data_IF_367942628553
#
_entry.id   IF_367942628553
#
_cell.length_a   1.000
_cell.length_b   1.000
_cell.length_c   1.000
_cell.angle_alpha   90.00
_cell.angle_beta   90.00
_cell.angle_gamma   90.00
#
_symmetry.space_group_name_H-M   'P 1'
#
loop_
_entity.id
_entity.type
_entity.pdbx_description
1 polymer ?
#
# COMPACT_ATOMS: atom_id res chain seq x y z
N UNK A 1 7.20 9.70 -27.03
CA UNK A 1 6.68 8.42 -27.09
C UNK A 1 5.40 8.56 -27.86
N UNK A 2 5.33 7.46 -28.55
CA UNK A 2 4.20 7.35 -29.56
C UNK A 2 2.69 7.85 -28.80
N UNK A 3 1.64 8.79 -29.32
CA UNK A 3 0.70 8.70 -29.40
C UNK A 3 -0.11 7.32 -29.01
N UNK A 4 -1.00 7.38 -27.29
CA UNK A 4 -1.63 5.70 -27.66
C UNK A 4 -2.23 5.51 -29.17
N UNK A 5 -3.09 4.36 -29.85
CA UNK A 5 -3.25 4.24 -30.61
C UNK A 5 -5.08 4.74 -30.31
N UNK A 6 -6.21 4.43 -31.14
CA UNK A 6 -7.43 5.56 -30.77
C UNK A 6 -7.99 4.28 -30.32
N UNK A 7 -7.28 2.69 -30.43
CA UNK A 7 -8.29 2.26 -29.78
C UNK A 7 -7.80 2.00 -28.00
N UNK A 8 -6.88 2.58 -27.73
CA UNK A 8 -6.29 2.22 -26.49
C UNK A 8 -6.53 3.32 -25.62
N UNK A 9 -7.13 4.41 -25.77
CA UNK A 9 -7.64 5.36 -25.16
C UNK A 9 -8.92 5.20 -23.92
N UNK A 10 -9.06 5.51 -23.02
CA UNK A 10 -10.21 5.24 -22.10
C UNK A 10 -10.80 6.03 -21.82
N UNK A 11 -12.33 5.91 -21.90
CA UNK A 11 -13.80 6.28 -22.13
C UNK A 11 -13.93 6.69 -20.70
N UNK A 12 -13.93 6.30 -19.67
CA UNK A 12 -14.25 6.60 -18.27
C UNK A 12 -12.92 6.04 -17.00
N UNK A 13 -13.30 7.13 -15.90
CA UNK A 13 -12.68 6.68 -14.83
C UNK A 13 -14.17 5.53 -13.78
N UNK A 14 -14.01 4.40 -13.60
CA UNK A 14 -14.99 3.66 -12.98
C UNK A 14 -14.55 3.36 -11.26
N UNK A 15 -15.36 3.81 -10.53
CA UNK A 15 -14.58 3.63 -9.04
C UNK A 15 -15.11 2.44 -8.44
N UNK A 16 -14.59 1.40 -8.33
CA UNK A 16 -14.47 0.06 -8.11
C UNK A 16 -14.78 -0.43 -6.90
N UNK A 17 -15.35 0.00 -5.69
CA UNK A 17 -15.86 -0.29 -4.37
C UNK A 17 -15.85 -1.99 -4.09
N UNK A 18 -15.11 -2.89 -3.78
CA UNK A 18 -14.95 -4.42 -3.90
C UNK A 18 -15.28 -4.52 -1.66
N UNK A 19 -15.37 -3.64 -1.38
CA UNK A 19 -15.71 -3.59 0.14
C UNK A 19 -16.96 -3.69 0.46
N UNK A 20 -17.32 -4.49 1.55
CA UNK A 20 -18.88 -4.35 1.72
C UNK A 20 -19.43 -2.94 2.65
N UNK A 21 -18.06 -2.41 3.40
CA UNK A 21 -18.62 -1.10 3.87
C UNK A 21 -17.36 0.19 3.84
N UNK A 22 -17.68 1.17 2.99
CA UNK A 22 -16.99 2.30 3.00
C UNK A 22 -17.28 3.38 3.71
N UNK A 23 -15.94 3.59 4.36
CA UNK A 23 -16.39 4.84 5.27
C UNK A 23 -16.87 6.02 4.75
N UNK A 24 -17.89 7.11 5.34
CA UNK A 24 -18.43 8.57 4.15
C UNK A 24 -16.49 9.04 3.57
N UNK A 25 -16.14 9.58 4.80
CA UNK A 25 -14.71 10.14 4.15
C UNK A 25 -13.93 9.71 3.90
N UNK A 26 -13.93 8.35 3.25
CA UNK A 26 -12.87 7.56 2.31
C UNK A 26 -13.93 7.41 1.12
N UNK A 27 -15.12 7.26 1.06
CA UNK A 27 -15.71 6.80 0.03
C UNK A 27 -15.65 8.44 -0.82
N UNK A 28 -15.69 10.09 -0.26
CA UNK A 28 -15.54 11.17 -1.02
C UNK A 28 -14.11 11.37 -1.37
N UNK A 29 -12.89 11.05 -0.69
CA UNK A 29 -11.96 10.90 -1.38
C UNK A 29 -11.02 10.18 -2.13
N UNK A 30 -11.84 9.03 -2.58
CA UNK A 30 -12.11 8.22 -3.64
C UNK A 30 -13.06 8.66 -4.94
N UNK A 31 -13.74 9.42 -4.97
CA UNK A 31 -14.39 10.57 -5.67
C UNK A 31 -13.74 11.30 -6.19
N UNK A 32 -12.81 12.06 -5.57
CA UNK A 32 -11.99 12.98 -6.00
C UNK A 32 -10.68 12.35 -6.71
N UNK A 33 -10.16 11.25 -6.43
CA UNK A 33 -9.30 10.66 -6.71
C UNK A 33 -9.52 10.00 -8.47
N UNK A 34 -11.08 9.24 -8.15
CA UNK A 34 -11.88 9.05 -10.01
C UNK A 34 -11.48 10.15 -10.95
N UNK A 35 -11.94 11.54 -10.04
CA UNK A 35 -11.74 12.91 -10.79
C UNK A 35 -10.38 13.10 -11.67
N UNK A 36 -9.48 13.18 -10.79
CA UNK A 36 -8.06 13.41 -11.04
C UNK A 36 -7.90 12.70 -12.56
N UNK A 37 -7.97 11.18 -11.59
CA UNK A 37 -7.27 9.95 -12.83
C UNK A 37 -8.28 10.61 -14.22
N UNK A 38 -9.48 10.44 -14.53
CA UNK A 38 -10.23 11.02 -15.35
C UNK A 38 -9.48 12.03 -16.00
N UNK A 39 -8.83 13.15 -15.45
CA UNK A 39 -7.99 14.24 -16.18
C UNK A 39 -6.64 14.15 -16.39
N UNK A 40 -6.42 13.09 -15.88
CA UNK A 40 -5.10 12.71 -16.42
C UNK A 40 -4.77 11.86 -17.69
N UNK A 41 -6.26 10.86 -17.57
CA UNK A 41 -6.08 9.89 -19.20
C UNK A 41 -7.26 10.61 -20.41
N UNK A 42 -7.71 12.37 -19.62
CA UNK A 42 -8.19 12.66 -20.98
C UNK A 42 -10.14 12.10 -21.33
N UNK A 43 -10.29 11.57 -20.37
CA UNK A 43 -11.78 11.00 -20.00
C UNK A 43 -12.92 10.99 -18.49
N UNK A 44 -13.94 11.08 -18.69
CA UNK A 44 -14.79 11.13 -17.72
C UNK A 44 -14.42 10.15 -16.76
N UNK A 45 -15.04 10.93 -15.32
CA UNK A 45 -15.54 9.75 -14.14
C UNK A 45 -16.89 9.18 -14.05
N UNK A 46 -17.14 8.40 -13.76
CA UNK A 46 -18.53 7.50 -13.32
C UNK A 46 -18.35 7.54 -12.59
N UNK A 47 -18.83 7.93 -11.45
CA UNK A 47 -19.18 8.81 -10.00
C UNK A 47 -19.64 7.17 -9.37
N UNK A 48 -20.77 6.15 -9.87
CA UNK A 48 -21.68 5.47 -9.28
C UNK A 48 -22.20 4.01 -9.91
N UNK A 49 -22.17 3.14 -8.92
CA UNK A 49 -23.24 2.05 -9.47
C UNK A 49 -23.23 1.77 -11.17
N UNK A 50 -22.18 1.51 -11.61
CA UNK A 50 -22.32 1.12 -12.62
C UNK A 50 -22.41 -0.77 -12.71
N UNK A 51 -24.07 -1.25 -13.23
CA UNK A 51 -23.96 -2.87 -13.13
C UNK A 51 -23.04 -2.71 -14.13
N UNK A 52 -22.36 -4.24 -14.11
CA UNK A 52 -20.99 -4.51 -15.13
C UNK A 52 -21.33 -4.55 -16.11
N UNK A 53 -20.67 -3.30 -16.93
CA UNK A 53 -20.59 -3.01 -17.51
C UNK A 53 -19.38 -3.32 -17.92
N UNK A 54 -18.98 -4.68 -18.73
CA UNK A 54 -18.25 -5.56 -19.92
C UNK A 54 -17.32 -3.78 -20.15
N UNK A 55 -17.22 -2.64 -20.76
CA UNK A 55 -16.68 -2.00 -21.58
C UNK A 55 -14.71 -2.22 -21.26
N UNK A 56 -14.19 -2.68 -22.18
CA UNK A 56 -12.47 -2.49 -22.18
C UNK A 56 -12.09 -1.40 -21.99
N UNK A 57 -12.69 -0.08 -22.91
CA UNK A 57 -11.98 1.07 -22.09
C UNK A 57 -12.54 1.69 -21.06
N UNK A 58 -12.87 1.16 -20.13
CA UNK A 58 -13.08 1.50 -18.82
C UNK A 58 -11.37 1.67 -17.88
N UNK A 59 -10.72 2.57 -17.24
CA UNK A 59 -9.85 2.61 -16.28
C UNK A 59 -11.15 2.73 -14.87
N UNK A 60 -10.61 1.58 -14.39
CA UNK A 60 -10.63 1.16 -12.92
C UNK A 60 -9.78 2.14 -11.47
N UNK A 61 -10.83 2.35 -11.05
CA UNK A 61 -10.33 2.76 -9.57
C UNK A 61 -10.42 1.77 -8.29
N UNK A 62 -10.05 0.56 -8.48
CA UNK A 62 -10.64 -0.38 -7.35
C UNK A 62 -10.19 0.23 -6.06
N UNK A 63 -10.87 -0.06 -4.76
CA UNK A 63 -10.87 0.44 -3.26
C UNK A 63 -9.65 -0.33 -2.55
N UNK A 64 -9.62 -1.64 -2.69
CA UNK A 64 -8.38 -2.76 -2.67
C UNK A 64 -7.98 -3.44 -3.51
N UNK A 65 -6.79 -4.09 -3.37
CA UNK A 65 -5.92 -5.15 -4.29
C UNK A 65 -7.04 -5.88 -4.68
N UNK A 66 -7.23 -6.29 -6.02
CA UNK A 66 -8.24 -7.29 -6.33
C UNK A 66 -7.44 -8.84 -6.61
N UNK A 67 -8.92 -9.91 -5.90
CA UNK A 67 -8.15 -10.73 -6.44
C UNK A 67 -8.96 -11.96 -7.50
N UNK A 68 -8.46 -12.94 -8.21
CA UNK A 68 -8.81 -13.86 -9.31
C UNK A 68 -8.80 -12.90 -10.75
N UNK A 69 -7.67 -12.81 -11.47
CA UNK A 69 -7.71 -12.33 -12.27
C UNK A 69 -8.51 -12.80 -13.49
N UNK A 70 -9.02 -14.13 -13.41
CA UNK A 70 -10.26 -14.61 -14.26
C UNK A 70 -11.09 -13.65 -14.55
N UNK A 71 -11.99 -13.30 -12.79
CA UNK A 71 -13.10 -12.48 -12.92
C UNK A 71 -12.68 -10.89 -13.59
N UNK A 72 -11.67 -10.16 -13.17
CA UNK A 72 -11.64 -9.06 -13.84
C UNK A 72 -10.97 -9.26 -14.98
N UNK A 73 -10.48 -9.83 -15.86
CA UNK A 73 -10.01 -9.95 -17.04
C UNK A 73 -11.60 -9.94 -18.29
N UNK A 74 -12.97 -10.68 -17.68
CA UNK A 74 -14.44 -10.16 -18.14
C UNK A 74 -14.53 -8.99 -18.47
N UNK A 75 -14.14 -8.37 -17.59
CA UNK A 75 -14.28 -6.43 -16.97
C UNK A 75 -12.99 -5.69 -18.11
N UNK A 76 -12.49 -6.01 -18.48
CA UNK A 76 -11.19 -5.53 -19.32
C UNK A 76 -9.75 -5.50 -18.83
N UNK A 77 -10.17 -5.92 -17.40
CA UNK A 77 -8.46 -5.66 -16.75
C UNK A 77 -7.50 -6.73 -17.26
N UNK A 78 -6.51 -6.38 -17.71
CA UNK A 78 -5.73 -6.92 -18.69
C UNK A 78 -4.40 -6.51 -18.31
N UNK A 79 -4.05 -5.22 -17.82
CA UNK A 79 -2.55 -5.11 -17.48
C UNK A 79 -2.81 -3.73 -16.46
N UNK A 80 -1.73 -2.82 -16.49
CA UNK A 80 -1.51 -2.12 -15.48
C UNK A 80 -2.53 -0.48 -16.02
N UNK A 81 -2.11 -0.57 -17.17
CA UNK A 81 -3.08 0.57 -18.24
C UNK A 81 -4.17 0.25 -17.68
N UNK A 82 -5.08 -0.32 -16.73
CA UNK A 82 -6.78 -0.80 -17.21
C UNK A 82 -7.40 -0.39 -15.42
N UNK A 83 -6.21 -0.32 -14.48
CA UNK A 83 -6.87 -0.09 -13.13
C UNK A 83 -5.54 1.25 -12.48
N UNK A 84 -6.16 1.59 -10.97
CA UNK A 84 -5.24 2.30 -10.57
C UNK A 84 -5.13 1.01 -9.45
N UNK A 85 -4.01 0.48 -8.74
CA UNK A 85 -3.80 -0.73 -8.34
C UNK A 85 -3.12 -1.89 -8.41
N UNK A 86 -3.52 -2.64 -7.78
CA UNK A 86 -3.27 -4.22 -8.25
C UNK A 86 -4.07 -5.28 -8.13
N UNK A 87 -3.69 -5.98 -8.83
CA UNK A 87 -4.55 -7.61 -9.41
C UNK A 87 -3.60 -8.84 -9.39
N UNK A 88 -3.97 -9.89 -7.89
CA UNK A 88 -3.44 -10.99 -7.85
C UNK A 88 -4.27 -11.55 -7.56
N UNK A 89 -3.83 -13.09 -7.37
CA UNK A 89 -3.98 -14.32 -8.20
C UNK A 89 -5.05 -15.07 -6.76
N UNK A 90 -4.72 -14.73 -5.66
CA UNK A 90 -5.15 -15.48 -4.43
C UNK A 90 -4.70 -14.35 -3.37
N UNK A 91 -5.99 -14.73 -2.11
CA UNK A 91 -6.22 -13.55 -1.44
C UNK A 91 -4.96 -13.37 -0.24
N UNK A 92 -4.38 -14.48 -0.14
CA UNK A 92 -3.12 -13.56 0.93
C UNK A 92 -2.24 -12.89 0.31
N UNK A 93 -1.78 -12.88 -1.33
CA UNK A 93 -1.10 -12.23 -1.92
C UNK A 93 -1.25 -10.70 -2.29
N UNK A 94 -2.96 -10.17 -2.32
CA UNK A 94 -3.49 -9.07 -1.20
C UNK A 94 -2.64 -8.33 -0.21
N UNK A 95 -2.11 -9.10 0.63
CA UNK A 95 -1.74 -8.87 2.15
C UNK A 95 -0.55 -9.21 2.45
N UNK A 96 0.32 -8.39 3.91
CA UNK A 96 1.23 -8.81 4.15
C UNK A 96 1.93 -9.93 4.51
N UNK A 97 1.21 -11.23 4.19
CA UNK A 97 0.97 -12.66 4.53
C UNK A 97 2.01 -13.10 3.77
N UNK A 98 2.54 -12.48 2.28
CA UNK A 98 2.94 -12.84 1.42
C UNK A 98 4.68 -12.53 1.50
N UNK A 99 5.02 -12.00 2.94
CA UNK A 99 6.06 -11.07 3.54
C UNK A 99 7.35 -12.58 4.33
N UNK A 100 6.53 -13.50 4.67
CA UNK A 100 7.47 -14.53 5.21
C UNK A 100 7.85 -16.11 4.68
N UNK A 101 8.56 -16.51 4.55
CA UNK A 101 8.35 -18.23 4.80
C UNK A 101 7.38 -18.69 5.94
N UNK A 102 6.53 -19.73 5.50
CA UNK A 102 5.87 -21.12 5.84
C UNK A 102 7.11 -21.50 7.21
N UNK A 103 7.16 -21.61 8.12
CA UNK A 103 7.46 -22.76 9.21
C UNK A 103 7.58 -24.58 8.64
N UNK A 104 8.25 -24.98 9.17
CA UNK A 104 8.42 -26.45 8.56
C UNK A 104 7.35 -27.45 8.28
N UNK A 105 6.95 -28.01 7.41
CA UNK A 105 5.64 -28.90 7.23
C UNK A 105 4.36 -27.90 7.67
N UNK A 106 3.92 -26.75 7.46
CA UNK A 106 3.01 -26.30 7.48
C UNK A 106 1.94 -26.47 6.79
N UNK A 107 0.62 -25.92 7.37
CA UNK A 107 -0.32 -26.01 6.22
C UNK A 107 -0.05 -24.91 5.60
N UNK A 108 -0.49 -24.61 3.89
CA UNK A 108 -0.29 -23.59 3.24
C UNK A 108 -2.02 -23.29 1.98
N UNK A 109 -2.39 -22.36 1.94
CA UNK A 109 -3.75 -22.82 0.60
C UNK A 109 -3.15 -22.98 -0.70
N UNK A 110 -3.99 -22.47 -1.98
CA UNK A 110 -3.59 -23.18 -3.21
C UNK A 110 -2.50 -21.91 -3.49
N UNK A 111 -1.73 -22.03 -4.40
CA UNK A 111 -0.94 -20.92 -4.98
C UNK A 111 0.58 -20.69 -4.20
N UNK A 112 0.45 -21.14 -2.91
CA UNK A 112 1.42 -20.82 -2.33
C UNK A 112 2.85 -20.79 -2.93
N UNK A 113 4.04 -19.97 -3.03
CA UNK A 113 5.41 -20.38 -2.92
C UNK A 113 6.60 -19.55 -2.01
N UNK A 114 7.18 -20.34 -2.08
CA UNK A 114 8.26 -20.18 -0.61
C UNK A 114 9.15 -18.88 -1.59
N UNK A 115 9.18 -19.33 -2.80
CA UNK A 115 10.18 -18.39 -3.72
C UNK A 115 10.05 -17.04 -4.11
N UNK A 116 9.27 -16.67 -3.39
CA UNK A 116 8.81 -15.33 -2.93
C UNK A 116 9.48 -14.80 -1.99
N UNK A 117 9.42 -14.98 -0.81
CA UNK A 117 10.35 -14.87 0.24
C UNK A 117 11.58 -15.48 0.69
N UNK A 118 11.85 -16.01 -0.37
CA UNK A 118 13.25 -16.38 -0.40
C UNK A 118 14.09 -15.79 -1.47
N UNK A 119 13.84 -15.04 -2.44
CA UNK A 119 13.95 -14.09 -3.07
C UNK A 119 14.11 -12.93 -2.69
N UNK A 120 13.28 -12.60 -2.13
CA UNK A 120 12.83 -11.35 -1.04
C UNK A 120 13.64 -11.37 0.44
N UNK A 121 14.57 -12.25 0.81
CA UNK A 121 14.97 -12.64 2.08
C UNK A 121 15.76 -10.75 2.59
N UNK A 122 16.84 -10.74 1.73
CA UNK A 122 17.54 -9.71 1.89
C UNK A 122 16.41 -8.10 2.35
N UNK A 123 15.06 -8.33 2.13
CA UNK A 123 14.42 -7.01 1.60
C UNK A 123 13.97 -7.57 3.02
N UNK A 124 13.37 -8.34 3.54
CA UNK A 124 12.63 -8.72 4.90
C UNK A 124 13.01 -8.80 6.17
N UNK A 125 12.24 -8.49 7.14
CA UNK A 125 12.56 -8.86 8.90
C UNK A 125 12.62 -10.56 8.86
N UNK A 126 13.39 -11.02 10.14
CA UNK A 126 12.92 -12.39 10.47
C UNK A 126 11.32 -12.60 10.81
N UNK A 127 10.93 -13.86 10.31
CA UNK A 127 9.45 -14.09 10.61
C UNK A 127 8.96 -15.09 9.71
N UNK A 128 7.60 -15.45 10.13
CA UNK A 128 6.87 -16.63 9.08
C UNK A 128 5.52 -15.95 9.28
N UNK A 129 4.81 -16.50 8.29
CA UNK A 129 3.47 -16.12 7.34
C UNK A 129 3.22 -17.87 7.99
N UNK A 130 1.45 -17.99 8.74
CA UNK A 130 1.03 -19.05 9.27
C UNK A 130 -0.56 -19.20 8.49
N UNK A 131 -1.15 -20.33 8.68
CA UNK A 131 -2.56 -20.36 8.00
C UNK A 131 -3.41 -20.83 8.68
N UNK A 132 -2.59 -21.60 10.09
CA UNK A 132 -3.27 -22.46 10.82
C UNK A 132 -2.85 -22.03 12.91
N UNK A 133 -3.82 -22.28 13.32
CA UNK A 133 -3.56 -21.81 14.86
C UNK A 133 -2.37 -22.89 14.94
N UNK A 134 -2.39 -24.07 14.90
CA UNK A 134 -1.07 -24.83 15.11
C UNK A 134 0.01 -24.40 14.51
N UNK A 135 0.24 -23.86 13.58
CA UNK A 135 1.39 -23.20 12.84
C UNK A 135 1.87 -22.15 14.01
N UNK A 136 0.81 -21.31 14.06
CA UNK A 136 1.28 -19.92 14.76
C UNK A 136 1.50 -20.23 15.90
N UNK A 137 1.68 -21.24 16.72
CA UNK A 137 1.88 -21.65 17.82
C UNK A 137 3.38 -21.96 17.36
N UNK A 138 3.93 -22.77 16.45
CA UNK A 138 4.99 -23.38 16.25
C UNK A 138 6.28 -22.32 15.89
N UNK A 139 5.49 -21.21 15.33
CA UNK A 139 6.45 -20.43 14.44
C UNK A 139 6.85 -19.14 15.54
N UNK A 140 5.77 -19.08 16.71
CA UNK A 140 6.13 -18.17 17.85
C UNK A 140 7.26 -18.88 18.87
N UNK A 141 7.11 -19.84 18.57
CA UNK A 141 8.31 -20.69 20.30
C UNK A 141 9.49 -20.32 19.03
N UNK A 142 9.85 -20.34 17.94
CA UNK A 142 10.78 -20.64 17.26
C UNK A 142 11.45 -18.64 17.08
N UNK A 143 10.26 -18.09 17.39
CA UNK A 143 11.02 -16.40 17.32
C UNK A 143 11.06 -15.99 18.76
N UNK A 144 10.26 -16.74 19.58
CA UNK A 144 10.57 -16.23 21.07
C UNK A 144 12.22 -16.80 21.55
N UNK A 145 12.54 -17.63 20.72
CA UNK A 145 13.83 -17.78 21.05
C UNK A 145 14.77 -17.09 21.11
N UNK A 146 14.82 -15.96 19.82
CA UNK A 146 15.50 -14.82 19.76
C UNK A 146 14.94 -13.55 20.02
N UNK A 147 13.99 -13.37 20.78
CA UNK A 147 13.36 -11.73 21.74
C UNK A 147 11.86 -12.19 21.26
N UNK A 148 11.28 -10.58 21.99
CA UNK A 148 10.00 -10.61 21.69
C UNK A 148 9.88 -10.64 19.97
N UNK A 149 8.86 -10.93 19.57
CA UNK A 149 7.71 -11.28 18.40
C UNK A 149 6.54 -10.15 18.19
N UNK A 150 6.52 -9.61 16.94
CA UNK A 150 4.50 -8.80 16.53
C UNK A 150 4.02 -9.92 16.24
N UNK A 151 2.71 -9.74 16.48
CA UNK A 151 1.29 -10.69 15.62
C UNK A 151 0.83 -9.73 15.03
N UNK A 152 0.70 -9.75 13.96
CA UNK A 152 0.37 -8.88 12.68
C UNK A 152 -1.18 -9.82 11.90
N UNK A 153 -1.88 -9.14 12.02
CA UNK A 153 -3.00 -9.76 11.66
C UNK A 153 -3.24 -8.99 10.06
N UNK A 154 -3.44 -9.70 9.56
CA UNK A 154 -3.19 -9.61 7.90
C UNK A 154 -4.21 -8.08 7.20
N UNK A 155 -5.43 -8.78 7.78
CA UNK A 155 -7.13 -8.10 7.29
C UNK A 155 -6.71 -6.28 8.11
N UNK A 156 -6.17 -6.19 8.82
CA UNK A 156 -5.85 -5.04 9.39
C UNK A 156 -5.25 -3.92 9.55
N UNK A 157 -5.55 -2.45 8.67
CA UNK A 157 -4.55 -1.33 8.76
C UNK A 157 -4.42 -0.77 9.77
N UNK A 158 -3.49 -0.01 9.07
CA UNK A 158 -2.53 1.39 10.02
C UNK A 158 -2.07 0.77 11.22
N UNK A 159 -1.56 -0.41 11.34
CA UNK A 159 -1.05 -1.05 12.66
C UNK A 159 -2.06 -1.57 13.65
N UNK A 160 -3.34 -1.06 13.59
CA UNK A 160 -4.49 -1.89 14.44
C UNK A 160 -4.40 -3.31 14.63
N UNK A 161 -4.80 -3.69 15.58
CA UNK A 161 -4.78 -5.07 16.08
C UNK A 161 -3.59 -6.05 16.00
N UNK A 162 -2.27 -5.44 15.73
CA UNK A 162 -0.34 -5.54 15.96
C UNK A 162 -0.84 -5.86 17.48
N UNK A 163 0.04 -6.89 17.55
CA UNK A 163 0.25 -7.84 19.43
C UNK A 163 1.74 -8.01 19.56
N UNK A 164 1.91 -6.90 19.99
CA UNK A 164 4.00 -7.67 21.03
C UNK A 164 3.41 -8.51 21.93
N UNK A 165 4.23 -10.03 22.13
CA UNK A 165 4.46 -10.83 23.08
C UNK A 165 6.01 -11.12 23.20
N UNK A 166 6.26 -11.44 24.70
CA UNK A 166 7.16 -11.82 25.09
C UNK A 166 7.28 -13.28 25.54
N UNK A 167 6.46 -14.08 25.61
CA UNK A 167 5.71 -15.20 26.11
C UNK A 167 4.79 -15.85 25.31
N UNK A 168 5.09 -17.09 25.13
CA UNK A 168 4.03 -18.00 23.96
C UNK A 168 2.19 -18.15 24.59
N UNK A 169 2.42 -17.53 26.04
CA UNK A 169 1.06 -18.19 26.16
C UNK A 169 -0.03 -16.75 26.13
N UNK A 170 0.85 -15.70 25.73
CA UNK A 170 0.26 -14.64 25.99
C UNK A 170 -0.36 -14.22 24.33
N UNK A 171 -0.12 -15.38 23.07
CA UNK A 171 -0.55 -15.79 21.67
C UNK A 171 -1.88 -16.75 22.06
N UNK A 172 -2.50 -17.24 22.80
CA UNK A 172 -3.73 -18.21 22.63
C UNK A 172 -4.74 -16.58 22.94
N UNK A 173 -4.95 -15.97 23.84
CA UNK A 173 -6.07 -15.11 23.89
C UNK A 173 -6.40 -14.39 22.11
N UNK A 174 -5.13 -14.59 21.54
CA UNK A 174 -4.72 -13.59 20.26
C UNK A 174 -5.99 -14.68 19.85
N UNK A 175 -5.06 -15.79 19.44
CA UNK A 175 -5.42 -17.28 18.50
C UNK A 175 -7.04 -17.15 18.74
N UNK A 176 -7.27 -16.92 19.72
CA UNK A 176 -8.89 -17.77 20.17
C UNK A 176 -10.44 -16.67 19.58
N UNK A 177 -9.35 -15.07 18.86
CA UNK A 177 -10.11 -14.16 18.30
C UNK A 177 -10.59 -14.60 16.88
N UNK A 178 -9.17 -15.19 16.15
CA UNK A 178 -9.37 -15.40 14.42
C UNK A 178 -10.27 -16.60 13.90
N UNK A 179 -10.80 -16.28 13.27
CA UNK A 179 -12.13 -17.23 12.69
C UNK A 179 -10.98 -17.98 12.03
N UNK A 180 -10.90 -19.37 12.37
CA UNK A 180 -10.07 -20.47 11.26
C UNK A 180 -10.26 -20.38 10.03
N UNK A 181 -11.49 -20.06 9.56
CA UNK A 181 -11.68 -20.07 7.75
C UNK A 181 -10.53 -18.86 7.30
N UNK A 182 -10.84 -17.90 7.75
CA UNK A 182 -9.95 -16.34 7.32
C UNK A 182 -8.65 -16.18 7.37
N UNK A 183 -8.32 -17.20 8.30
CA UNK A 183 -7.07 -17.85 9.18
C UNK A 183 -6.14 -18.70 7.64
N UNK A 184 -7.03 -19.76 6.55
CA UNK A 184 -6.77 -20.33 6.52
C UNK A 184 -6.49 -19.69 4.89
N UNK A 185 -7.28 -18.63 4.86
CA UNK A 185 -7.56 -18.04 3.65
C UNK A 185 -6.66 -16.53 3.09
N UNK A 186 -5.83 -15.82 4.50
CA UNK A 186 -5.76 -14.58 4.97
C UNK A 186 -4.27 -15.01 5.07
N UNK A 187 -4.35 -15.98 6.06
CA UNK A 187 -2.64 -15.92 6.65
C UNK A 187 -3.12 -15.23 8.01
N UNK A 188 -1.55 -15.29 8.83
CA UNK A 188 -1.27 -14.14 9.87
C UNK A 188 0.10 -14.18 10.25
N UNK A 189 1.12 -13.25 9.94
CA UNK A 189 2.18 -12.78 10.43
C UNK A 189 2.44 -12.80 11.52
N UNK A 190 3.38 -13.51 11.84
CA UNK A 190 4.84 -13.63 13.34
C UNK A 190 5.77 -13.10 12.96
N UNK A 191 6.41 -11.79 13.44
CA UNK A 191 7.66 -11.38 13.06
C UNK A 191 8.55 -10.77 14.06
N UNK A 192 10.05 -10.41 14.50
CA UNK A 192 10.58 -9.91 15.40
C UNK A 192 10.48 -8.81 15.50
N UNK A 193 9.74 -8.24 16.45
CA UNK A 193 9.88 -7.08 17.33
C UNK A 193 11.02 -6.09 17.25
N UNK A 194 11.09 -4.55 16.89
CA UNK A 194 12.01 -3.83 16.46
C UNK A 194 11.96 -2.37 17.77
N UNK A 195 12.85 -2.20 18.65
CA UNK A 195 12.93 -0.64 19.11
C UNK A 195 13.13 0.42 18.57
N UNK A 196 12.48 1.41 18.50
CA UNK A 196 13.08 2.70 17.83
C UNK A 196 12.75 2.49 16.45
N UNK A 197 12.04 2.27 15.92
CA UNK A 197 11.48 2.20 14.94
C UNK A 197 11.29 3.57 13.91
N UNK A 198 11.53 3.43 12.66
CA UNK A 198 11.34 4.69 12.19
C UNK A 198 11.01 3.88 10.76
N UNK A 199 10.14 4.33 10.45
CA UNK A 199 9.46 3.66 8.98
C UNK A 199 9.13 4.96 8.09
N UNK A 200 9.53 4.39 6.63
CA UNK A 200 9.85 4.88 5.12
C UNK A 200 8.39 4.17 4.09
N UNK A 201 8.01 5.28 3.77
CA UNK A 201 7.17 4.83 2.50
C UNK A 201 7.69 4.99 1.04
N UNK A 202 8.02 3.98 0.55
CA UNK A 202 8.57 3.68 -0.62
C UNK A 202 7.77 3.47 -1.73
N UNK A 203 7.22 3.65 -2.96
CA UNK A 203 6.27 3.67 -3.77
C UNK A 203 6.85 3.98 -5.60
N UNK A 204 5.73 3.87 -6.32
CA UNK A 204 6.30 3.97 -7.98
C UNK A 204 4.77 3.68 -8.07
N UNK A 205 3.97 4.69 -9.43
CA UNK A 205 2.88 5.05 -9.72
C UNK A 205 2.74 5.03 -11.43
N UNK A 206 2.77 4.21 -12.48
CA UNK A 206 2.44 4.40 -13.58
C UNK A 206 0.57 4.54 -14.25
N UNK A 207 0.60 6.02 -14.64
CA UNK A 207 -0.68 6.70 -15.03
C UNK A 207 -0.86 7.35 -16.34
N UNK A 208 -1.70 7.01 -17.38
CA UNK A 208 -1.43 7.74 -18.65
C UNK A 208 -0.24 8.03 -19.60
N UNK A 209 0.62 6.86 -19.21
CA UNK A 209 2.38 7.12 -19.74
C UNK A 209 2.93 7.91 -18.81
N UNK A 210 2.70 8.07 -17.67
CA UNK A 210 3.85 8.83 -16.70
C UNK A 210 3.97 7.86 -16.09
N UNK A 211 5.20 7.89 -15.26
CA UNK A 211 5.92 7.05 -13.97
C UNK A 211 6.40 8.06 -12.89
N UNK A 212 5.87 7.94 -12.04
CA UNK A 212 6.54 8.12 -10.78
C UNK A 212 7.10 7.93 -9.97
N UNK A 213 8.23 7.66 -9.09
CA UNK A 213 8.64 6.73 -7.57
C UNK A 213 8.41 7.89 -6.44
N UNK A 214 8.93 7.66 -5.45
CA UNK A 214 8.85 8.28 -4.19
C UNK A 214 9.54 7.36 -3.39
N UNK A 215 10.17 8.16 -2.37
CA UNK A 215 10.30 8.37 -0.76
C UNK A 215 9.42 9.04 -0.04
N UNK A 216 9.50 8.83 1.23
CA UNK A 216 8.88 9.80 2.15
C UNK A 216 8.68 8.87 3.22
N UNK A 217 7.95 9.91 4.41
CA UNK A 217 7.61 9.48 5.78
C UNK A 217 6.51 9.46 6.00
N UNK A 218 5.54 8.93 7.32
CA UNK A 218 4.18 8.83 7.40
C UNK A 218 4.35 9.59 8.80
N UNK A 219 3.46 10.60 8.94
CA UNK A 219 3.62 11.48 10.52
C UNK A 219 1.64 10.54 10.95
N UNK A 220 2.16 10.70 12.34
CA UNK A 220 0.68 10.14 13.29
C UNK A 220 0.50 12.10 13.67
N UNK A 221 -1.37 11.68 14.02
CA UNK A 221 -1.78 12.54 14.18
C UNK A 221 -2.77 11.61 15.39
N UNK A 222 -3.97 12.18 16.77
CA UNK A 222 -4.44 12.09 17.59
C UNK A 222 -6.06 12.22 17.09
N UNK A 223 -6.43 11.10 17.22
CA UNK A 223 -7.75 10.95 17.27
C UNK A 223 -8.87 11.42 18.18
N UNK A 224 -10.19 12.02 18.07
CA UNK A 224 -11.07 12.57 19.11
C UNK A 224 -10.71 11.87 20.25
N UNK A 225 -10.53 10.34 20.76
CA UNK A 225 -10.13 9.83 21.60
C UNK A 225 -8.67 9.91 22.47
N UNK A 226 -8.17 10.67 21.26
CA UNK A 226 -6.57 10.57 21.82
C UNK A 226 -5.48 9.69 21.76
N UNK A 227 -5.88 8.64 20.85
CA UNK A 227 -5.01 7.73 20.20
C UNK A 227 -4.75 8.15 19.20
N UNK A 228 -3.10 7.27 18.79
CA UNK A 228 -2.45 8.08 17.53
C UNK A 228 -2.29 7.05 16.78
N UNK A 229 -2.97 7.76 15.62
CA UNK A 229 -3.66 7.14 14.01
C UNK A 229 -2.60 7.86 13.23
N UNK A 230 -2.65 7.24 12.17
CA UNK A 230 -2.26 7.65 10.55
C UNK A 230 -2.32 9.12 10.24
N UNK A 231 -1.67 10.20 10.42
CA UNK A 231 -2.12 11.68 10.08
C UNK A 231 -1.82 12.17 8.75
N UNK A 232 -0.93 11.54 7.65
CA UNK A 232 -0.46 11.53 6.92
C UNK A 232 1.10 11.65 5.94
N UNK A 233 1.42 11.87 5.44
CA UNK A 233 2.39 11.43 4.43
C UNK A 233 2.90 12.19 3.89
N UNK A 234 4.91 12.48 3.95
CA UNK A 234 5.87 13.98 3.25
C UNK A 234 5.74 12.52 2.49
N UNK A 235 6.32 13.04 1.34
CA UNK A 235 6.94 12.60 -0.25
C UNK A 235 7.48 13.36 -0.87
N UNK A 236 9.09 12.79 -1.18
CA UNK A 236 9.58 13.55 -2.13
C UNK A 236 9.38 12.29 -3.41
N UNK A 237 8.85 13.00 -4.54
CA UNK A 237 8.34 12.45 -5.76
C UNK A 237 9.28 13.02 -6.75
N UNK A 238 9.68 11.56 -7.57
CA UNK A 238 11.02 12.30 -8.57
C UNK A 238 9.62 11.81 -9.80
N UNK A 239 9.67 12.53 -11.29
CA UNK A 239 9.78 11.98 -12.42
C UNK A 239 10.23 10.54 -12.94
N UNK A 240 10.03 9.34 -13.25
CA UNK A 240 10.71 8.34 -13.41
C UNK A 240 10.09 6.99 -12.81
N UNK A 241 11.07 6.12 -12.64
CA UNK A 241 11.01 4.66 -11.97
C UNK A 241 11.95 5.06 -10.77
N UNK A 242 12.60 3.82 -10.07
CA UNK A 242 12.98 3.67 -9.07
C UNK A 242 14.96 3.80 -9.11
N UNK A 243 15.02 3.93 -10.41
CA UNK A 243 16.21 4.16 -11.32
C UNK A 243 16.53 5.99 -11.16
N UNK A 244 15.31 6.73 -11.19
CA UNK A 244 15.41 8.17 -11.41
C UNK A 244 15.87 8.13 -9.62
N UNK A 245 14.94 7.51 -8.58
CA UNK A 245 14.29 7.85 -7.59
C UNK A 245 16.33 7.76 -6.84
N UNK A 246 16.95 6.69 -6.89
CA UNK A 246 17.89 6.20 -6.67
C UNK A 246 18.97 7.40 -7.12
N UNK A 247 18.66 8.67 -8.49
CA UNK A 247 19.68 9.47 -8.29
C UNK A 247 19.48 10.59 -7.29
N UNK A 248 18.99 10.53 -6.63
CA UNK A 248 19.09 11.96 -5.95
C UNK A 248 20.03 11.21 -4.28
N UNK A 249 19.97 12.21 -4.19
CA UNK A 249 21.64 12.87 -3.60
C UNK A 249 20.92 12.29 -1.43
N UNK A 250 20.26 10.77 -1.49
CA UNK A 250 20.27 9.78 -0.49
C UNK A 250 20.63 9.52 0.50
N UNK A 251 20.54 9.52 1.71
CA UNK A 251 21.34 9.19 2.86
C UNK A 251 21.33 7.16 2.47
N UNK A 252 22.31 6.75 3.34
CA UNK A 252 22.50 5.22 3.10
C UNK A 252 21.03 4.46 3.30
N UNK A 253 20.09 4.95 4.27
CA UNK A 253 19.10 3.95 5.09
C UNK A 253 18.24 4.66 4.29
N UNK A 254 17.95 5.39 3.23
CA UNK A 254 16.64 6.14 2.67
C UNK A 254 17.09 4.83 1.08
N UNK A 255 18.35 4.96 0.67
CA UNK A 255 18.85 3.89 -0.47
C UNK A 255 18.57 2.70 -0.52
N UNK A 256 18.78 1.96 0.78
CA UNK A 256 18.32 0.95 1.76
C UNK A 256 17.02 0.43 1.39
N UNK A 257 16.45 1.24 1.88
CA UNK A 257 14.66 1.21 1.78
C UNK A 257 13.83 1.28 0.62
N UNK A 258 14.94 1.79 -0.55
CA UNK A 258 14.64 1.91 -1.94
C UNK A 258 14.65 0.94 -2.60
N UNK A 259 15.80 -0.18 -2.50
CA UNK A 259 16.27 -0.72 -2.75
C UNK A 259 15.65 -2.13 -2.44
N UNK A 260 15.27 -1.92 -1.06
CA UNK A 260 14.49 -3.27 -0.51
C UNK A 260 12.87 -2.84 -1.04
N UNK A 261 12.26 -2.16 -1.28
CA UNK A 261 11.24 -2.01 -2.16
C UNK A 261 11.25 -2.52 -3.37
N UNK A 262 12.23 -2.30 -4.08
CA UNK A 262 12.73 -2.96 -5.45
C UNK A 262 12.93 -4.50 -5.44
N UNK A 263 13.42 -4.80 -4.62
CA UNK A 263 13.77 -6.44 -4.30
C UNK A 263 12.21 -7.00 -3.98
N UNK A 264 11.59 -6.87 -3.14
CA UNK A 264 10.20 -7.21 -3.17
C UNK A 264 9.20 -7.03 -4.52
N UNK A 265 9.08 -5.80 -4.88
CA UNK A 265 8.49 -6.30 -5.94
C UNK A 265 8.82 -7.09 -7.07
N UNK A 266 10.11 -7.29 -7.63
CA UNK A 266 10.81 -7.79 -8.24
C UNK A 266 10.49 -9.05 -8.12
N UNK A 267 10.63 -9.73 -6.46
CA UNK A 267 9.49 -11.09 -6.11
C UNK A 267 8.91 -10.95 -6.56
N UNK A 268 7.72 -10.26 -6.47
CA UNK A 268 6.40 -10.32 -6.65
C UNK A 268 6.25 -10.30 -8.39
N UNK A 269 6.75 -9.84 -8.73
CA UNK A 269 6.50 -9.27 -10.38
C UNK A 269 7.03 -11.25 -11.28
N UNK A 270 8.15 -11.92 -10.28
CA UNK A 270 8.60 -13.13 -10.71
C UNK A 270 7.83 -14.00 -10.00
N UNK A 271 7.37 -14.13 -9.11
CA UNK A 271 6.68 -15.73 -8.37
C UNK A 271 5.35 -15.31 -8.38
N UNK A 272 4.60 -14.28 -8.70
CA UNK A 272 3.25 -14.44 -8.67
C UNK A 272 2.62 -13.92 -10.05
N UNK A 273 2.17 -15.61 -10.59
CA UNK A 273 1.40 -15.61 -12.00
C UNK A 273 0.38 -14.43 -12.09
N UNK A 274 0.13 -13.90 -12.86
CA UNK A 274 -0.95 -12.96 -13.20
C UNK A 274 -0.72 -11.40 -12.52
N UNK A 275 0.54 -11.28 -11.83
CA UNK A 275 0.09 -10.29 -11.17
C UNK A 275 0.31 -8.58 -11.52
N UNK A 276 -0.50 -8.11 -11.79
CA UNK A 276 -0.73 -6.44 -12.18
C UNK A 276 -0.30 -5.51 -11.05
N UNK A 277 0.11 -4.11 -11.32
CA UNK A 277 0.35 -3.60 -10.72
C UNK A 277 0.58 -2.40 -11.18
N UNK A 278 -0.28 -0.94 -10.86
CA UNK A 278 0.25 0.17 -11.76
C UNK A 278 0.52 1.05 -10.74
N UNK A 279 -0.21 1.07 -9.46
CA UNK A 279 0.39 1.93 -7.92
C UNK A 279 0.59 0.34 -6.76
N UNK A 280 1.96 1.32 -6.81
CA UNK A 280 3.11 0.47 -5.54
C UNK A 280 3.81 1.22 -4.41
N UNK A 281 3.31 1.13 -3.20
CA UNK A 281 3.31 1.04 -1.96
C UNK A 281 4.21 0.24 -0.93
N UNK A 282 5.03 0.60 -0.21
CA UNK A 282 5.49 -0.45 0.88
C UNK A 282 6.07 0.42 1.49
N UNK A 283 5.80 -0.02 2.78
CA UNK A 283 5.74 0.31 4.14
C UNK A 283 7.05 -0.38 4.99
N UNK A 284 8.53 0.15 4.87
CA UNK A 284 9.46 -0.28 5.17
C UNK A 284 10.09 0.04 6.91
N UNK A 285 10.42 -0.33 7.44
CA UNK A 285 10.84 -0.57 9.24
C UNK A 285 12.75 -0.53 9.23
N UNK A 286 12.77 0.20 9.58
CA UNK A 286 14.42 0.27 10.24
C UNK A 286 14.09 1.01 11.22
N UNK A 287 14.84 -0.17 12.82
CA UNK A 287 14.63 -0.19 14.36
C UNK A 287 15.88 -1.05 14.52
N UNK A 288 15.96 -1.45 15.89
CA UNK A 288 16.61 -1.61 16.48
C UNK A 288 16.31 -3.34 17.03
N UNK A 289 16.65 -4.72 16.70
CA UNK A 289 16.39 -6.10 17.81
C UNK A 289 16.51 -5.75 19.28
N UNK A 290 16.01 -7.09 19.73
CA UNK A 290 16.24 -6.92 21.59
C UNK A 290 17.82 -7.31 21.14
N UNK A 291 18.75 -8.05 20.52
CA UNK A 291 19.83 -8.22 21.00
C UNK A 291 20.54 -7.33 20.30
N UNK A 292 19.83 -6.01 20.19
CA UNK A 292 20.59 -4.53 20.09
C UNK A 292 21.40 -4.45 18.29
N UNK A 293 21.18 -4.80 17.66
CA UNK A 293 21.16 -5.40 16.16
C UNK A 293 20.12 -4.43 15.32
N UNK A 294 20.64 -3.58 14.36
CA UNK A 294 20.49 -2.51 13.41
C UNK A 294 19.63 -3.49 12.26
N UNK A 295 18.00 -3.43 12.30
CA UNK A 295 17.32 -4.44 11.15
C UNK A 295 17.10 -2.91 10.34
N UNK A 296 16.37 -3.59 8.88
CA UNK A 296 15.38 -2.80 7.94
C UNK A 296 15.25 -4.02 7.55
N UNK A 297 13.62 -3.66 6.83
CA UNK A 297 12.56 -4.55 5.74
C UNK A 297 11.45 -4.06 5.46
N UNK A 298 10.74 -4.43 4.45
CA UNK A 298 9.18 -3.91 4.59
C UNK A 298 8.33 -5.13 5.29
N UNK A 299 7.66 -4.44 5.81
CA UNK A 299 6.48 -4.70 7.01
C UNK A 299 5.51 -4.93 6.17
N UNK A 300 4.97 -4.38 4.80
CA UNK A 300 3.76 -4.45 3.99
C UNK A 300 3.93 -4.46 2.65
N UNK A 301 3.02 -4.31 1.64
CA UNK A 301 2.72 -3.98 0.80
C UNK A 301 1.28 -2.83 0.65
N UNK A 302 1.21 -1.92 0.04
CA UNK A 302 -0.20 -1.71 -0.54
C UNK A 302 -0.27 -1.42 -2.04
N UNK A 303 -1.01 -2.36 -2.63
CA UNK A 303 -1.24 -2.14 -4.36
C UNK A 303 -3.00 -1.59 -4.59
N UNK A 304 -3.44 -0.85 -3.58
CA UNK A 304 -4.50 -0.59 -3.23
C UNK A 304 -4.25 0.72 -3.44
N UNK A 305 -5.86 1.90 -3.38
CA UNK A 305 -5.51 2.74 -2.70
C UNK A 305 -5.31 3.08 -0.84
N UNK A 306 -4.10 4.03 -0.76
CA UNK A 306 -4.19 4.53 0.41
C UNK A 306 -3.94 5.80 0.83
N UNK A 307 -3.29 5.98 2.06
CA UNK A 307 -2.99 7.81 2.68
C UNK A 307 -2.28 8.51 1.87
N UNK A 308 -1.56 7.56 1.29
CA UNK A 308 -0.59 8.58 0.22
C UNK A 308 -1.18 9.10 -1.62
N UNK A 309 -2.25 8.04 -1.61
CA UNK A 309 -2.57 8.75 -2.85
C UNK A 309 -3.16 9.65 -3.79
N UNK A 310 -3.17 10.31 -2.63
CA UNK A 310 -3.58 11.89 -2.64
C UNK A 310 -2.69 12.82 -3.44
N UNK A 311 -1.58 12.81 -2.66
CA UNK A 311 -0.35 13.35 -3.01
C UNK A 311 0.29 12.28 -4.28
N UNK A 312 0.45 11.42 -4.44
CA UNK A 312 0.64 10.89 -5.38
C UNK A 312 0.04 11.03 -6.91
N UNK A 313 -1.19 11.49 -6.92
CA UNK A 313 -2.21 11.99 -7.87
C UNK A 313 -1.59 13.97 -7.94
N UNK A 314 -1.65 14.45 -7.31
CA UNK A 314 -1.02 15.58 -7.38
C UNK A 314 0.30 15.84 -7.94
N UNK A 315 1.23 15.25 -7.40
CA UNK A 315 2.42 15.03 -8.03
C UNK A 315 1.95 14.48 -9.75
N UNK A 316 1.31 13.69 -9.82
CA UNK A 316 1.76 13.22 -11.25
C UNK A 316 1.11 14.19 -12.14
N UNK A 317 -0.12 14.90 -11.73
CA UNK A 317 -0.80 16.22 -12.31
C UNK A 317 -0.32 17.34 -12.82
N UNK A 318 0.59 17.30 -11.31
CA UNK A 318 2.21 18.34 -11.84
C UNK A 318 2.95 18.26 -12.81
N UNK A 319 3.28 16.70 -13.09
CA UNK A 319 4.60 16.13 -14.16
C UNK A 319 3.67 16.32 -15.13
N UNK A 320 2.57 16.24 -15.19
CA UNK A 320 1.34 16.25 -16.46
C UNK A 320 1.35 17.74 -17.25
N UNK A 321 1.13 18.59 -16.37
CA UNK A 321 0.68 19.96 -16.80
C UNK A 321 2.02 20.70 -17.08
N UNK A 322 3.44 20.61 -16.27
CA UNK A 322 5.16 20.57 -16.29
C UNK A 322 5.67 19.75 -16.92
N UNK A 323 5.69 19.03 -18.31
CA UNK A 323 6.96 18.40 -18.51
C UNK A 323 8.49 18.66 -17.92
N UNK A 324 8.82 19.67 -18.33
CA UNK A 324 10.16 19.73 -17.49
C UNK A 324 10.14 19.82 -15.75
N UNK A 325 9.54 19.89 -15.37
CA UNK A 325 9.29 19.62 -13.71
C UNK A 325 9.90 17.82 -13.43
N UNK A 326 10.84 17.51 -12.68
CA UNK A 326 11.55 16.47 -12.46
C UNK A 326 11.37 15.70 -10.89
N UNK A 327 11.00 17.11 -10.09
CA UNK A 327 10.85 16.64 -8.83
C UNK A 327 9.77 17.24 -8.40
N UNK A 328 8.82 16.41 -7.21
CA UNK A 328 8.11 17.76 -6.12
C UNK A 328 8.31 17.20 -5.09
N UNK A 329 7.96 17.65 -4.02
CA UNK A 329 7.45 17.98 -2.71
C UNK A 329 6.08 17.56 -2.25
N UNK A 330 5.32 16.16 -2.14
CA UNK A 330 4.14 16.25 -1.92
C UNK A 330 3.60 15.93 -0.59
N UNK A 331 2.83 15.90 -0.13
CA UNK A 331 1.87 15.59 1.17
C UNK A 331 0.82 15.45 1.45
N UNK A 332 0.01 14.39 2.16
CA UNK A 332 -1.27 14.17 2.15
C UNK A 332 -1.47 14.45 4.00
N UNK A 333 -2.48 14.75 4.46
CA UNK A 333 -2.70 15.44 5.94
C UNK A 333 -4.55 14.90 6.45
N UNK A 334 -4.42 13.87 7.68
CA UNK A 334 -5.77 13.96 8.05
C UNK A 334 -5.54 14.69 9.30
N UNK A 335 -6.49 15.58 9.97
CA UNK A 335 -6.54 16.01 10.52
C UNK A 335 -7.88 15.86 11.01
N UNK A 336 -8.40 15.81 12.50
CA UNK A 336 -9.05 16.03 13.41
C UNK A 336 -9.40 16.94 13.82
N UNK A 337 -10.82 17.54 13.17
CA UNK A 337 -11.35 18.64 13.50
C UNK A 337 -11.58 19.65 11.89
N UNK A 338 -12.02 20.63 12.22
CA UNK A 338 -11.89 22.21 10.80
C UNK A 338 -10.86 22.83 10.98
N UNK A 339 -9.76 22.30 11.14
CA UNK A 339 -8.71 23.89 10.46
C UNK A 339 -8.87 24.54 9.73
N UNK A 340 -8.61 25.80 9.94
CA UNK A 340 -7.90 26.80 8.52
C UNK A 340 -6.65 26.03 7.53
N UNK A 341 -7.70 25.67 6.17
CA UNK A 341 -6.39 24.93 4.99
C UNK A 341 -6.14 25.96 5.00
N UNK A 342 -4.56 25.61 4.65
CA UNK A 342 -3.33 26.21 3.72
C UNK A 342 -3.89 26.88 2.47
N UNK A 343 -3.39 28.03 1.86
CA UNK A 343 -4.26 28.61 0.60
C UNK A 343 -3.21 27.49 -0.45
N UNK A 344 -2.77 26.87 0.00
CA UNK A 344 -1.86 25.58 -1.44
C UNK A 344 -2.49 24.24 -1.30
N UNK A 345 -3.38 24.16 -0.36
CA UNK A 345 -4.40 22.79 0.17
C UNK A 345 -5.39 22.62 -1.05
N UNK A 346 -5.21 21.31 -1.37
CA UNK A 346 -6.09 20.32 -1.85
C UNK A 346 -6.57 19.72 -1.06
N UNK A 347 -8.60 20.10 -0.94
CA UNK A 347 -9.20 19.49 -0.33
C UNK A 347 -9.81 18.46 -0.66
N UNK A 348 -9.70 17.22 -0.10
CA UNK A 348 -10.49 16.05 -0.52
C UNK A 348 -11.73 15.87 0.29
N UNK A 349 -11.57 15.73 1.60
CA UNK A 349 -12.84 15.70 2.52
C UNK A 349 -12.58 16.95 3.62
N UNK A 350 -14.12 17.28 4.09
CA UNK A 350 -14.22 18.35 5.25
C UNK A 350 -15.55 17.90 5.48
N UNK A 351 -15.73 17.37 6.69
CA UNK A 351 -17.26 17.15 7.45
C UNK A 351 -17.00 16.22 8.88
N UNK A 352 -18.34 16.01 9.35
CA UNK A 352 -18.57 15.17 10.42
C UNK A 352 -19.22 13.86 9.91
N UNK A 353 -18.02 13.00 9.99
CA UNK A 353 -18.04 11.28 9.44
C UNK A 353 -18.80 10.79 10.50
N UNK A 354 -19.38 9.58 10.24
CA UNK A 354 -20.51 9.08 11.48
C UNK A 354 -19.26 8.34 12.50
N UNK A 355 -18.40 7.63 11.89
CA UNK A 355 -17.89 6.90 12.55
C UNK A 355 -16.71 7.75 13.24
N UNK A 356 -15.74 8.52 12.94
CA UNK A 356 -14.80 8.97 12.58
C UNK A 356 -15.08 10.89 13.81
N UNK A 357 -15.68 11.34 13.65
CA UNK A 357 -16.18 12.60 14.12
C UNK A 357 -15.77 13.63 12.86
N UNK A 358 -15.56 15.14 13.81
CA UNK A 358 -15.16 15.81 12.44
C UNK A 358 -13.92 15.43 11.92
N UNK A 359 -13.63 15.61 10.58
CA UNK A 359 -12.28 15.34 10.41
C UNK A 359 -12.11 16.28 8.72
N UNK A 360 -11.07 16.17 8.61
CA UNK A 360 -10.71 16.90 7.44
C UNK A 360 -9.49 16.49 6.71
N UNK A 361 -9.35 16.00 5.49
CA UNK A 361 -8.05 15.38 4.52
C UNK A 361 -7.94 16.47 3.28
N UNK A 362 -6.54 16.42 2.80
CA UNK A 362 -6.24 16.91 2.55
C UNK A 362 -5.00 16.62 1.78
N UNK A 363 -4.36 17.57 0.64
CA UNK A 363 -3.00 17.46 0.06
C UNK A 363 -2.38 18.13 -0.33
N UNK A 364 -1.14 18.58 -0.52
CA UNK A 364 -0.12 20.12 -0.95
C UNK A 364 0.84 19.51 -1.93
N UNK A 365 1.42 20.37 -2.55
CA UNK A 365 2.67 20.12 -3.63
C UNK A 365 2.99 21.46 -2.53
N UNK A 366 4.55 21.39 -1.88
CA UNK A 366 5.10 22.43 -1.39
C UNK A 366 6.47 22.58 -2.07
N UNK A 367 7.22 21.99 -2.58
CA UNK A 367 8.71 22.59 -3.53
C UNK A 367 8.54 22.07 -4.97
N UNK A 368 8.78 22.61 -6.25
CA UNK A 368 8.93 22.27 -7.71
C UNK A 368 10.72 22.19 -7.71
N UNK A 369 11.02 21.46 -8.91
CA UNK A 369 12.52 21.60 -8.74
C UNK A 369 12.17 21.15 -10.38
N UNK A 370 12.99 22.27 -11.09
CA UNK A 370 13.09 21.62 -12.76
C UNK A 370 14.58 21.64 -12.82
N UNK A 371 14.37 21.02 -14.12
CA UNK A 371 15.72 20.07 -14.53
C UNK A 371 16.50 21.86 -15.21
N UNK A 372 17.91 22.01 -14.79
CA UNK A 372 18.16 22.96 -15.43
C UNK A 372 18.75 22.48 -17.39
#
# INVERSE_FOLDING_TARGET
>A
MPMPSANDRKTAVVLLDTREHTPEHEHAVHLKLADRLARLLGCHAVLTDVPAMEDPHFYYLPTETLVGPERYAAMGIHSEHDLFGGLVSHPYMATKAISHPLPADAEFPPGWTDAFALQASDALLCGYTVFSKADARRAAQLLLLEGPLRVKPVLACAGRGQQVISHADELEPLLANIDERDLALWGLVLEEDLSDVETFSVGQVRVAGLTCSYHGTQQLTRDHQGCEVYGGSELVVVRGDYQSLLQLPLEDHLRLAINQAMTYEQAAEQHFPGFIASRRNYDIARGTTAQGHLRSGVLEQSWRLGGASSAELLALQAFADDPALRQVCASTHEVFGAPDLPADATLFYQGNDSELGQLSKYARIRQHEHSE
#
